data_IF_985156789405
#
_entry.id   IF_985156789405
#
_cell.length_a   1.000
_cell.length_b   1.000
_cell.length_c   1.000
_cell.angle_alpha   90.00
_cell.angle_beta   90.00
_cell.angle_gamma   90.00
#
_symmetry.space_group_name_H-M   'P 1'
#
loop_
_entity.id
_entity.type
_entity.pdbx_description
1 polymer ?
#
# COMPACT_ATOMS: atom_id res chain seq x y z
N UNK A 1 -37.13 41.10 64.44
CA UNK A 1 -36.91 41.08 62.51
C UNK A 1 -35.90 41.18 62.14
N UNK A 2 -34.88 40.75 61.39
CA UNK A 2 -34.44 40.09 60.60
C UNK A 2 -33.72 41.28 59.65
N UNK A 3 -32.45 41.67 59.76
CA UNK A 3 -31.76 42.30 58.94
C UNK A 3 -30.68 41.02 57.94
N UNK A 4 -31.05 40.57 56.85
CA UNK A 4 -29.63 39.84 56.46
C UNK A 4 -29.59 40.30 54.85
N UNK A 5 -28.33 40.56 54.70
CA UNK A 5 -27.66 40.70 53.03
C UNK A 5 -27.91 39.95 52.05
N UNK A 6 -27.95 40.16 50.96
CA UNK A 6 -27.47 39.02 49.72
C UNK A 6 -26.28 40.33 48.62
N UNK A 7 -25.40 39.62 49.02
CA UNK A 7 -23.91 39.81 48.25
C UNK A 7 -24.31 39.89 46.80
N UNK A 8 -23.89 40.84 45.48
CA UNK A 8 -23.87 40.93 44.61
C UNK A 8 -23.20 39.42 43.68
N UNK A 9 -24.01 39.06 42.84
CA UNK A 9 -23.08 38.01 41.52
C UNK A 9 -22.34 38.84 40.71
N UNK A 10 -21.94 40.00 40.45
CA UNK A 10 -20.82 40.77 40.05
C UNK A 10 -19.02 39.86 39.75
N UNK A 11 -18.89 39.09 41.39
CA UNK A 11 -17.77 38.69 41.12
C UNK A 11 -17.47 37.46 40.54
N UNK A 12 -18.62 36.86 40.63
CA UNK A 12 -18.34 35.19 40.29
C UNK A 12 -17.79 35.33 38.59
N UNK A 13 -17.71 36.26 37.40
CA UNK A 13 -18.11 36.57 36.03
C UNK A 13 -16.56 36.63 36.03
N UNK A 14 -15.72 37.72 36.90
CA UNK A 14 -14.45 38.27 36.94
C UNK A 14 -13.42 37.16 36.65
N UNK A 15 -13.99 36.11 37.83
CA UNK A 15 -13.06 35.04 38.05
C UNK A 15 -12.81 33.88 36.91
N UNK A 16 -14.34 33.92 36.40
CA UNK A 16 -14.56 32.83 35.56
C UNK A 16 -13.54 33.04 34.19
N UNK A 17 -13.59 34.32 33.49
CA UNK A 17 -12.95 35.02 32.45
C UNK A 17 -11.55 34.46 33.07
N UNK A 18 -10.65 35.08 34.13
CA UNK A 18 -9.25 34.89 34.60
C UNK A 18 -9.03 33.72 34.29
N UNK A 19 -10.11 32.74 34.77
CA UNK A 19 -9.23 31.04 34.72
C UNK A 19 -9.34 30.74 33.41
N UNK A 20 -10.37 31.01 32.24
CA UNK A 20 -10.27 30.63 30.82
C UNK A 20 -9.36 31.40 30.21
N UNK A 21 -8.58 32.73 30.90
CA UNK A 21 -7.21 33.18 29.87
C UNK A 21 -6.10 32.32 30.02
N UNK A 22 -6.01 31.64 31.41
CA UNK A 22 -4.98 30.90 32.33
C UNK A 22 -4.72 29.18 31.75
N UNK A 23 -6.14 28.83 31.20
CA UNK A 23 -6.21 27.52 30.44
C UNK A 23 -5.84 27.54 29.40
N UNK A 24 -6.29 28.76 28.22
CA UNK A 24 -5.19 28.91 27.11
C UNK A 24 -3.95 29.09 26.80
N UNK A 25 -3.42 29.47 28.10
CA UNK A 25 -1.75 29.86 27.79
C UNK A 25 -1.33 28.55 28.07
N UNK A 26 -1.62 27.44 29.41
CA UNK A 26 -1.39 26.22 29.02
C UNK A 26 -1.40 25.19 28.00
N UNK A 27 -1.99 25.53 27.00
CA UNK A 27 -2.68 24.36 26.11
C UNK A 27 -1.73 25.20 24.85
N UNK A 28 -1.42 26.40 25.15
CA UNK A 28 0.10 27.00 23.52
C UNK A 28 0.91 27.05 24.15
N UNK A 29 1.67 25.61 25.04
CA UNK A 29 2.96 25.42 25.21
C UNK A 29 2.97 23.92 24.89
N UNK A 30 2.18 23.43 25.07
CA UNK A 30 2.20 21.95 24.00
C UNK A 30 2.52 21.61 22.88
N UNK A 31 2.66 22.54 22.15
CA UNK A 31 2.78 21.87 21.04
C UNK A 31 3.66 22.62 20.11
N UNK A 32 4.86 22.77 20.72
CA UNK A 32 6.10 23.12 20.42
C UNK A 32 7.15 21.83 20.49
N UNK A 33 6.57 20.80 21.04
CA UNK A 33 7.85 19.45 20.96
C UNK A 33 7.90 18.32 20.24
N UNK A 34 7.23 18.54 19.30
CA UNK A 34 6.74 17.31 18.05
C UNK A 34 8.01 17.28 16.76
N UNK A 35 8.64 18.50 16.64
CA UNK A 35 9.28 18.58 15.56
C UNK A 35 11.03 18.38 16.18
N UNK A 36 11.40 18.64 17.51
CA UNK A 36 13.18 18.60 17.80
C UNK A 36 13.27 17.15 18.43
N UNK A 37 12.30 16.01 18.72
CA UNK A 37 13.30 14.88 18.47
C UNK A 37 14.11 14.30 17.12
N UNK A 38 13.76 14.46 16.18
CA UNK A 38 14.33 13.46 15.05
C UNK A 38 15.32 14.06 14.64
N UNK A 39 15.83 15.17 15.33
CA UNK A 39 17.34 15.54 14.82
C UNK A 39 18.41 15.36 15.86
N UNK A 40 18.30 14.85 17.19
CA UNK A 40 18.86 14.39 18.26
C UNK A 40 19.22 12.45 17.48
N UNK A 41 18.69 12.25 17.20
CA UNK A 41 18.19 10.42 16.28
C UNK A 41 19.78 10.39 15.54
N UNK A 42 19.90 11.53 15.06
CA UNK A 42 20.92 11.68 13.82
C UNK A 42 22.56 11.97 14.29
N UNK A 43 22.29 12.48 15.72
CA UNK A 43 23.97 13.27 16.41
C UNK A 43 24.38 11.89 17.07
N UNK A 44 23.92 10.82 16.89
CA UNK A 44 24.56 9.97 17.63
C UNK A 44 24.57 8.33 16.26
N UNK A 45 24.68 8.30 15.06
CA UNK A 45 24.74 7.26 14.59
C UNK A 45 24.86 5.76 14.88
N UNK A 46 26.55 5.96 15.67
CA UNK A 46 27.55 4.84 16.17
C UNK A 46 26.65 4.24 17.84
N UNK A 47 26.06 4.84 17.85
CA UNK A 47 25.52 3.90 19.41
C UNK A 47 23.99 3.89 18.78
N UNK A 48 23.54 3.97 18.15
CA UNK A 48 21.96 4.32 17.58
C UNK A 48 22.05 3.01 16.41
N UNK A 49 23.62 2.17 15.54
CA UNK A 49 24.26 1.70 14.59
C UNK A 49 24.28 0.42 15.30
N UNK A 50 24.90 0.18 16.74
CA UNK A 50 25.50 -0.67 17.02
C UNK A 50 24.27 -1.67 17.69
N UNK A 51 24.46 -2.53 17.35
CA UNK A 51 23.97 -4.31 17.54
C UNK A 51 23.63 -4.29 19.05
N UNK A 52 24.05 -4.57 19.62
CA UNK A 52 24.73 -4.75 20.95
C UNK A 52 24.05 -3.89 22.16
N UNK A 53 23.01 -2.81 21.40
CA UNK A 53 21.76 -1.98 22.29
C UNK A 53 20.62 -2.14 22.03
N UNK A 54 20.29 -3.52 22.04
CA UNK A 54 18.64 -3.92 21.37
C UNK A 54 17.76 -3.07 22.43
N UNK A 55 17.90 -2.71 23.97
CA UNK A 55 16.60 -1.84 24.76
C UNK A 55 16.70 -0.81 24.14
N UNK A 56 17.74 0.05 23.40
CA UNK A 56 17.53 1.26 22.94
C UNK A 56 16.37 1.44 21.39
N UNK A 57 17.09 0.06 20.69
CA UNK A 57 16.73 -0.11 19.42
C UNK A 57 15.04 -0.68 19.60
N UNK A 58 14.66 -1.54 20.69
CA UNK A 58 12.93 -1.84 20.59
C UNK A 58 12.22 -1.05 21.22
N UNK A 59 12.86 -0.10 22.07
CA UNK A 59 12.26 1.18 22.44
C UNK A 59 11.68 1.92 21.86
N UNK A 60 12.52 1.98 20.56
CA UNK A 60 12.02 2.91 18.93
C UNK A 60 11.04 2.52 18.51
N UNK A 61 11.28 1.39 18.64
CA UNK A 61 10.20 1.02 17.54
C UNK A 61 8.72 0.37 18.30
N UNK A 62 8.80 -0.24 19.28
CA UNK A 62 7.37 -0.19 20.05
C UNK A 62 6.65 1.35 20.23
N UNK A 63 6.97 2.74 20.01
CA UNK A 63 6.51 3.33 19.07
C UNK A 63 5.69 3.31 17.80
N UNK A 64 6.48 3.34 16.85
CA UNK A 64 6.47 3.13 15.50
C UNK A 64 5.01 2.07 15.16
N UNK A 65 5.38 0.67 16.44
CA UNK A 65 4.13 -0.51 16.28
C UNK A 65 2.66 0.09 16.18
N UNK A 66 2.13 1.39 17.00
CA UNK A 66 0.75 2.03 16.83
C UNK A 66 0.28 2.50 15.31
N UNK A 67 1.06 2.69 14.93
CA UNK A 67 1.15 3.33 13.41
C UNK A 67 0.90 2.29 12.41
N UNK A 68 1.59 1.04 12.36
CA UNK A 68 2.09 -0.03 11.72
C UNK A 68 0.72 -0.43 10.34
N UNK A 69 -0.48 -0.44 11.44
CA UNK A 69 -1.83 -1.35 10.86
C UNK A 69 -2.04 -0.15 10.25
N UNK A 70 -2.64 1.34 10.77
CA UNK A 70 -3.48 2.44 9.93
C UNK A 70 -2.22 2.62 8.76
N UNK A 71 -0.93 2.49 8.92
CA UNK A 71 -0.21 2.71 7.72
C UNK A 71 -0.36 1.55 5.95
N UNK A 72 -0.63 0.14 7.11
CA UNK A 72 -0.50 -0.97 6.10
C UNK A 72 -2.00 -1.01 5.56
N UNK A 73 -2.76 -0.68 6.47
CA UNK A 73 -4.49 -0.94 5.98
C UNK A 73 -4.66 0.45 4.70
N UNK A 74 -3.90 1.30 4.47
CA UNK A 74 -3.81 2.57 3.94
C UNK A 74 -3.18 2.25 2.38
N UNK A 75 -2.57 1.08 1.80
CA UNK A 75 -1.71 0.91 1.18
C UNK A 75 -2.03 -0.84 0.56
N UNK A 76 -2.03 -1.00 -0.76
CA UNK A 76 -2.38 -2.18 -1.31
C UNK A 76 -0.70 -3.19 -1.63
N UNK A 77 -0.43 -4.32 -0.91
CA UNK A 77 0.51 -4.58 -1.06
C UNK A 77 1.17 -5.58 -2.63
N UNK A 78 1.79 -5.19 -3.38
CA UNK A 78 2.40 -5.56 -4.50
C UNK A 78 2.20 -7.19 -4.41
N UNK A 79 1.87 -7.97 -5.29
CA UNK A 79 2.66 -9.46 -5.33
C UNK A 79 3.62 -9.73 -6.56
N UNK A 80 4.41 -9.89 -6.26
CA UNK A 80 5.45 -10.43 -7.58
C UNK A 80 6.44 -11.15 -7.15
N UNK A 81 6.38 -12.27 -7.86
CA UNK A 81 7.45 -13.67 -7.85
C UNK A 81 8.56 -13.32 -7.26
N UNK A 82 9.35 -12.23 -7.85
CA UNK A 82 10.40 -12.25 -7.66
C UNK A 82 11.18 -10.87 -7.47
N UNK A 83 12.18 -9.84 -6.68
CA UNK A 83 11.88 -8.27 -6.35
C UNK A 83 12.22 -7.78 -7.85
N UNK A 84 12.50 -7.94 -9.13
CA UNK A 84 12.92 -7.60 -10.05
C UNK A 84 11.56 -7.75 -11.24
N UNK A 85 10.67 -8.87 -10.86
CA UNK A 85 9.43 -9.14 -11.53
C UNK A 85 8.51 -7.83 -11.33
N UNK A 86 7.28 -7.93 -12.68
CA UNK A 86 6.35 -6.63 -12.43
C UNK A 86 5.31 -7.47 -11.54
N UNK A 87 4.34 -6.70 -10.87
CA UNK A 87 3.69 -7.17 -9.95
C UNK A 87 2.37 -7.53 -10.84
N UNK A 88 2.26 -9.04 -10.02
CA UNK A 88 1.31 -9.74 -11.27
C UNK A 88 -0.35 -9.78 -10.41
N UNK A 89 -0.45 -9.14 -9.39
CA UNK A 89 -1.85 -9.07 -8.40
C UNK A 89 -1.41 -8.07 -7.36
N UNK A 90 -2.58 -7.94 -6.53
CA UNK A 90 -2.43 -6.77 -5.26
C UNK A 90 -3.16 -7.94 -3.86
N UNK A 91 -2.92 -7.62 -3.03
CA UNK A 91 -3.57 -7.88 -1.41
C UNK A 91 -3.57 -6.95 -0.81
N UNK A 92 -4.94 -6.57 -0.51
CA UNK A 92 -5.59 -5.43 0.17
C UNK A 92 -6.00 -6.08 1.45
N UNK A 93 -4.85 -5.39 2.40
CA UNK A 93 -5.57 -5.65 4.28
C UNK A 93 -6.77 -4.75 4.39
N UNK A 94 -7.92 -5.93 5.26
CA UNK A 94 -8.63 -5.00 5.93
C UNK A 94 -8.94 -5.29 7.18
N UNK A 95 -7.65 -6.09 7.83
CA UNK A 95 -7.62 -6.30 9.32
C UNK A 95 -6.18 -6.09 9.61
N UNK A 96 -5.32 -5.63 10.39
CA UNK A 96 -4.04 -6.08 11.33
C UNK A 96 -4.25 -5.65 12.92
N UNK A 97 -3.61 -6.87 13.23
CA UNK A 97 -3.21 -6.52 14.73
C UNK A 97 -2.03 -7.23 14.72
N UNK A 98 -1.19 -6.02 15.58
CA UNK A 98 0.21 -6.00 15.70
C UNK A 98 -0.03 -5.98 16.93
N UNK A 99 1.54 -6.91 17.49
CA UNK A 99 1.16 -6.92 19.28
C UNK A 99 3.31 -7.37 19.79
N UNK A 100 3.41 -6.57 20.56
CA UNK A 100 5.02 -6.86 20.67
C UNK A 100 5.17 -8.67 21.57
N UNK A 101 5.94 -9.21 21.40
CA UNK A 101 5.89 -10.54 22.15
C UNK A 101 7.29 -10.38 23.56
N UNK A 102 6.84 -11.44 24.35
CA UNK A 102 7.64 -11.11 25.46
C UNK A 102 9.40 -11.11 25.31
N UNK A 103 9.45 -11.83 24.23
CA UNK A 103 10.85 -11.97 23.43
C UNK A 103 11.31 -10.40 23.00
N UNK A 104 10.25 -9.82 22.58
CA UNK A 104 10.69 -8.70 21.77
C UNK A 104 10.07 -8.75 20.45
N UNK A 105 10.32 -9.72 19.62
CA UNK A 105 9.27 -9.69 18.66
C UNK A 105 8.32 -9.03 18.16
N UNK A 106 8.09 -8.67 16.69
CA UNK A 106 7.06 -7.98 16.61
C UNK A 106 5.90 -8.94 16.04
N UNK A 107 4.47 -9.95 16.62
CA UNK A 107 3.52 -10.44 15.63
C UNK A 107 2.85 -9.44 15.62
N UNK A 108 2.89 -10.11 13.80
CA UNK A 108 1.73 -9.17 13.12
C UNK A 108 0.66 -10.37 12.28
N UNK A 109 -0.39 -10.46 12.93
CA UNK A 109 -1.72 -10.61 12.53
C UNK A 109 -2.18 -9.93 11.27
N UNK A 110 -2.33 -10.30 9.62
CA UNK A 110 -3.25 -9.88 8.97
C UNK A 110 -4.20 -10.74 8.41
N UNK A 111 -5.41 -9.83 7.66
CA UNK A 111 -6.44 -10.21 6.92
C UNK A 111 -6.42 -9.53 5.66
N UNK A 112 -7.01 -9.76 4.69
CA UNK A 112 -7.25 -9.19 3.65
C UNK A 112 -7.73 -10.53 2.69
N UNK A 113 -8.16 -9.41 1.39
CA UNK A 113 -8.22 -10.22 0.17
C UNK A 113 -7.51 -9.67 -0.86
N UNK A 114 -7.30 -10.41 -2.45
CA UNK A 114 -6.69 -9.94 -3.16
C UNK A 114 -6.79 -10.67 -4.36
N UNK A 115 -6.19 -10.89 -5.40
CA UNK A 115 -6.26 -11.10 -6.85
C UNK A 115 -4.91 -11.20 -7.18
N UNK A 116 -4.43 -12.19 -7.65
CA UNK A 116 -3.41 -13.06 -8.65
C UNK A 116 -3.38 -13.27 -10.00
N UNK A 117 -2.30 -12.68 -10.98
CA UNK A 117 -2.32 -13.64 -11.93
C UNK A 117 -1.28 -14.67 -12.10
N UNK A 118 -1.51 -15.42 -12.89
CA UNK A 118 -0.29 -16.95 -13.39
C UNK A 118 -0.71 -17.78 -14.55
N UNK A 119 0.58 -18.17 -15.75
CA UNK A 119 0.13 -18.20 -16.73
C UNK A 119 -0.49 -20.04 -16.45
N UNK A 120 -0.40 -20.42 -15.35
CA UNK A 120 -0.87 -22.17 -15.43
C UNK A 120 -2.71 -21.41 -14.36
N UNK A 121 -2.74 -20.76 -13.87
CA UNK A 121 -4.47 -20.71 -13.69
C UNK A 121 -5.26 -19.54 -14.02
N UNK A 122 -4.51 -18.66 -14.63
CA UNK A 122 -4.61 -17.35 -15.21
C UNK A 122 -5.12 -16.36 -13.79
N UNK A 123 -6.57 -15.32 -13.88
CA UNK A 123 -6.64 -14.44 -12.66
C UNK A 123 -7.51 -15.36 -11.61
N UNK A 124 -6.32 -15.33 -10.54
CA UNK A 124 -7.22 -15.91 -8.74
C UNK A 124 -7.47 -15.07 -8.18
N UNK A 125 -9.03 -14.89 -7.51
CA UNK A 125 -9.23 -13.93 -6.45
C UNK A 125 -9.12 -15.41 -5.31
N UNK A 126 -8.50 -14.21 -4.14
CA UNK A 126 -8.17 -14.88 -2.94
C UNK A 126 -8.58 -14.14 -1.79
N UNK A 127 -9.45 -14.92 -0.37
CA UNK A 127 -9.24 -14.74 0.94
C UNK A 127 -7.84 -14.42 1.70
N UNK A 128 -7.11 -14.19 2.24
CA UNK A 128 -5.89 -14.53 3.06
C UNK A 128 -5.40 -14.31 4.35
N UNK A 129 -5.61 -15.24 5.38
CA UNK A 129 -4.82 -14.55 6.60
C UNK A 129 -3.65 -15.35 7.38
N UNK A 130 -2.62 -14.28 7.29
CA UNK A 130 -1.61 -14.77 7.76
C UNK A 130 -1.16 -14.36 9.59
N UNK A 131 0.10 -14.83 10.39
CA UNK A 131 0.08 -14.60 11.73
C UNK A 131 1.66 -14.56 11.40
N UNK A 132 1.96 -13.93 11.40
CA UNK A 132 3.87 -13.67 11.48
C UNK A 132 4.60 -13.44 12.74
N UNK A 133 5.54 -13.88 13.21
CA UNK A 133 6.36 -13.06 13.73
C UNK A 133 7.87 -12.81 13.14
N UNK A 134 7.99 -11.48 13.58
CA UNK A 134 9.06 -10.66 12.95
C UNK A 134 10.11 -10.19 13.91
N UNK A 135 11.55 -10.45 13.49
CA UNK A 135 12.38 -9.61 13.94
C UNK A 135 12.40 -8.69 13.32
N UNK A 136 12.87 -7.36 13.99
CA UNK A 136 13.14 -6.00 13.39
C UNK A 136 14.34 -5.50 13.63
N UNK A 137 14.58 -4.59 13.30
CA UNK A 137 15.81 -4.18 13.27
C UNK A 137 16.16 -3.08 12.49
N UNK A 138 16.93 -1.89 12.62
CA UNK A 138 17.07 -0.78 11.67
C UNK A 138 18.32 0.06 11.74
N UNK A 139 18.95 0.65 10.59
CA UNK A 139 20.08 1.20 10.03
C UNK A 139 20.08 2.32 9.73
N UNK A 140 20.75 3.89 11.07
CA UNK A 140 20.36 4.92 10.41
C UNK A 140 22.11 5.00 9.12
N UNK A 141 21.60 5.51 7.97
CA UNK A 141 22.48 5.48 7.17
C UNK A 141 22.90 7.11 6.44
N UNK A 142 23.43 7.60 7.41
CA UNK A 142 23.18 9.25 7.29
C UNK A 142 21.95 10.31 7.75
N UNK A 143 21.29 10.80 6.86
CA UNK A 143 20.15 10.99 7.31
C UNK A 143 18.81 9.93 7.08
N UNK A 144 19.16 9.15 6.71
CA UNK A 144 18.07 8.01 6.08
C UNK A 144 17.75 6.79 7.66
N UNK A 145 16.96 6.77 7.47
CA UNK A 145 16.59 5.40 8.44
C UNK A 145 15.77 3.92 7.61
N UNK A 146 16.93 3.16 7.80
CA UNK A 146 16.05 1.52 7.01
C UNK A 146 16.03 1.21 8.07
N UNK A 147 14.62 0.55 7.79
CA UNK A 147 13.77 -0.46 8.95
C UNK A 147 13.90 -1.98 8.49
N UNK A 148 14.25 -3.05 8.76
CA UNK A 148 14.02 -4.35 8.59
C UNK A 148 13.06 -5.04 8.90
N UNK A 149 12.43 -5.74 8.83
CA UNK A 149 11.60 -6.66 9.05
C UNK A 149 11.62 -8.03 8.47
N UNK A 150 12.36 -9.08 9.04
CA UNK A 150 12.77 -10.12 8.90
C UNK A 150 12.09 -11.36 9.17
N UNK A 151 11.50 -12.10 8.98
CA UNK A 151 10.44 -13.27 9.17
C UNK A 151 11.63 -14.20 9.90
N UNK A 152 10.88 -14.48 11.37
CA UNK A 152 11.29 -15.45 12.36
C UNK A 152 10.50 -16.76 12.11
N UNK A 153 8.66 -16.83 12.02
CA UNK A 153 8.66 -17.90 11.85
C UNK A 153 6.82 -17.16 11.48
N UNK A 154 6.62 -17.95 10.60
CA UNK A 154 4.69 -17.86 10.41
C UNK A 154 4.36 -18.79 11.12
N UNK A 155 3.22 -18.37 12.13
CA UNK A 155 2.01 -19.94 12.92
C UNK A 155 1.27 -19.88 12.24
N UNK A 156 0.48 -18.92 11.55
CA UNK A 156 -0.36 -19.47 10.58
C UNK A 156 -0.47 -18.72 9.23
N UNK A 157 -0.98 -19.33 8.17
CA UNK A 157 -0.99 -18.88 7.04
C UNK A 157 -2.12 -19.69 6.08
N UNK A 158 -3.62 -19.00 6.18
CA UNK A 158 -4.80 -19.45 5.26
C UNK A 158 -5.05 -18.93 4.36
N UNK A 159 -5.52 -19.88 3.04
CA UNK A 159 -5.68 -18.86 1.82
C UNK A 159 -6.61 -19.43 1.45
N UNK A 160 -7.80 -19.18 1.04
CA UNK A 160 -8.58 -18.90 0.12
C UNK A 160 -9.41 -18.61 -1.12
N UNK A 161 -9.12 -19.67 -1.69
CA UNK A 161 -9.15 -18.99 -3.34
C UNK A 161 -10.81 -18.93 -3.39
N UNK A 162 -11.13 -18.00 -3.83
CA UNK A 162 -12.36 -17.36 -4.50
C UNK A 162 -13.04 -17.77 -5.55
N UNK A 163 -12.05 -17.85 -6.61
CA UNK A 163 -12.39 -17.82 -7.88
C UNK A 163 -11.06 -18.16 -8.73
N UNK A 164 -11.34 -18.70 -9.90
CA UNK A 164 -10.08 -18.89 -10.83
C UNK A 164 -10.41 -18.77 -12.21
N UNK A 165 -9.86 -18.35 -13.20
CA UNK A 165 -10.54 -17.90 -14.42
C UNK A 165 -9.21 -18.04 -15.17
N UNK A 166 -9.27 -19.34 -15.51
CA UNK A 166 -8.20 -19.53 -17.10
C UNK A 166 -8.45 -18.81 -18.39
N UNK A 167 -7.23 -18.28 -18.45
CA UNK A 167 -7.38 -17.34 -19.73
C UNK A 167 -7.03 -18.13 -20.85
N UNK A 168 -8.36 -18.30 -21.59
CA UNK A 168 -8.17 -18.83 -22.70
C UNK A 168 -7.15 -19.55 -24.10
N UNK A 169 -5.91 -19.17 -23.70
CA UNK A 169 -5.09 -19.02 -24.48
C UNK A 169 -4.62 -20.13 -24.13
N UNK A 170 -4.36 -20.94 -23.44
CA UNK A 170 -3.34 -22.36 -22.64
C UNK A 170 -3.65 -23.18 -21.83
N UNK A 171 -5.58 -22.25 -21.01
CA UNK A 171 -5.73 -22.84 -20.50
C UNK A 171 -7.07 -23.72 -20.40
N UNK A 172 -7.14 -24.78 -19.70
CA UNK A 172 -8.00 -26.00 -19.99
C UNK A 172 -9.79 -25.72 -19.74
N UNK A 173 -10.32 -24.35 -20.91
CA UNK A 173 -11.16 -23.78 -20.45
C UNK A 173 -12.51 -24.67 -20.84
N UNK A 174 -12.50 -25.63 -21.48
CA UNK A 174 -12.83 -26.85 -21.90
C UNK A 174 -14.16 -27.61 -20.39
N UNK A 175 -13.33 -27.13 -19.49
CA UNK A 175 -13.41 -28.11 -17.78
C UNK A 175 -13.44 -27.50 -16.59
N UNK A 176 -13.85 -26.58 -16.89
CA UNK A 176 -14.59 -25.67 -15.23
C UNK A 176 -15.52 -26.06 -15.10
N UNK A 177 -16.24 -27.17 -15.50
CA UNK A 177 -17.63 -27.58 -14.69
C UNK A 177 -17.36 -29.13 -14.93
N UNK A 178 -16.74 -30.13 -14.61
CA UNK A 178 -16.51 -31.08 -14.42
C UNK A 178 -15.15 -31.94 -13.44
N UNK A 179 -15.10 -32.97 -12.85
CA UNK A 179 -14.63 -33.59 -11.91
C UNK A 179 -12.59 -33.26 -12.08
N UNK A 180 -12.43 -32.38 -12.24
CA UNK A 180 -10.99 -31.96 -12.55
C UNK A 180 -11.32 -30.62 -12.11
N UNK A 181 -12.18 -29.69 -11.67
CA UNK A 181 -12.68 -28.41 -11.68
C UNK A 181 -12.35 -28.28 -9.85
N UNK A 182 -11.93 -29.86 -9.35
CA UNK A 182 -11.43 -29.78 -7.85
C UNK A 182 -10.45 -29.58 -7.97
N UNK A 183 -9.41 -30.35 -8.85
CA UNK A 183 -8.22 -30.47 -8.99
C UNK A 183 -7.20 -29.18 -9.52
N UNK A 184 -7.56 -28.17 -9.69
CA UNK A 184 -7.40 -27.21 -10.36
C UNK A 184 -7.43 -26.28 -8.94
N UNK A 185 -8.46 -26.22 -8.45
CA UNK A 185 -9.14 -25.63 -7.25
C UNK A 185 -7.53 -26.48 -6.18
N UNK A 186 -7.53 -27.23 -6.08
CA UNK A 186 -6.75 -27.62 -4.82
C UNK A 186 -5.19 -27.44 -5.09
N UNK A 187 -4.81 -27.69 -6.21
CA UNK A 187 -3.20 -26.96 -7.12
C UNK A 187 -3.40 -25.53 -6.76
N UNK A 188 -4.65 -24.31 -7.15
CA UNK A 188 -4.12 -23.13 -7.30
C UNK A 188 -4.28 -23.08 -5.38
N UNK A 189 -4.86 -23.38 -4.50
CA UNK A 189 -4.79 -23.62 -3.33
C UNK A 189 -3.36 -23.61 -2.84
N UNK A 190 -2.84 -24.84 -3.47
CA UNK A 190 -0.98 -25.46 -2.98
C UNK A 190 -0.22 -23.75 -3.39
N UNK A 191 -0.32 -23.73 -4.78
CA UNK A 191 0.48 -22.65 -5.02
C UNK A 191 0.11 -21.52 -4.75
N UNK A 192 -0.98 -20.91 -4.26
CA UNK A 192 -1.30 -19.86 -3.78
C UNK A 192 -1.06 -19.50 -2.25
N UNK A 193 -0.69 -20.77 -1.54
CA UNK A 193 -0.34 -20.75 0.13
C UNK A 193 1.20 -21.00 -0.24
N UNK A 194 1.97 -21.39 -1.56
CA UNK A 194 3.34 -21.28 -1.26
C UNK A 194 3.58 -19.62 -2.03
N UNK A 195 2.64 -19.08 -2.72
CA UNK A 195 3.09 -17.84 -2.81
C UNK A 195 3.11 -16.63 -2.14
N UNK A 196 2.29 -17.18 -1.12
CA UNK A 196 1.65 -16.05 0.10
C UNK A 196 3.00 -16.59 0.93
N UNK A 197 3.45 -17.37 1.66
CA UNK A 197 4.53 -17.85 2.24
C UNK A 197 5.72 -17.43 1.83
N UNK A 198 6.20 -17.55 0.27
CA UNK A 198 7.51 -16.70 0.06
C UNK A 198 7.34 -15.47 -0.05
N UNK A 199 6.32 -15.03 -0.09
CA UNK A 199 5.78 -13.44 0.31
C UNK A 199 6.34 -12.81 1.23
N UNK A 200 5.60 -13.77 2.30
CA UNK A 200 5.89 -13.16 3.67
C UNK A 200 7.37 -13.63 4.61
N UNK A 201 7.95 -14.69 3.84
CA UNK A 201 9.31 -15.18 4.49
C UNK A 201 9.88 -14.38 4.08
N UNK A 202 9.95 -13.64 2.67
CA UNK A 202 10.81 -12.52 2.16
C UNK A 202 11.06 -11.36 3.12
N UNK A 203 9.62 -11.14 3.91
CA UNK A 203 10.09 -10.01 5.04
C UNK A 203 9.95 -8.49 4.02
N UNK A 204 9.90 -7.57 4.70
CA UNK A 204 9.94 -6.40 4.09
C UNK A 204 11.08 -5.30 5.01
N UNK A 205 11.61 -4.45 3.69
CA UNK A 205 12.04 -3.04 4.31
C UNK A 205 11.56 -1.88 3.78
N UNK A 206 11.34 -0.93 4.99
CA UNK A 206 10.91 0.18 5.34
C UNK A 206 12.18 1.46 5.11
N UNK A 207 12.66 2.40 3.94
CA UNK A 207 13.63 3.17 4.23
C UNK A 207 12.83 4.33 4.42
N UNK A 208 12.75 5.42 5.06
CA UNK A 208 12.52 6.58 5.55
C UNK A 208 13.61 7.61 5.29
N UNK A 209 13.65 8.49 4.40
CA UNK A 209 14.16 9.33 3.99
C UNK A 209 14.06 10.75 4.79
N UNK A 210 14.76 11.60 4.91
CA UNK A 210 14.65 12.68 6.22
C UNK A 210 14.01 13.78 5.48
N UNK A 211 13.13 13.65 4.11
CA UNK A 211 12.29 14.72 3.44
C UNK A 211 10.88 14.43 3.83
N UNK A 212 10.82 13.36 4.59
CA UNK A 212 9.46 12.36 4.91
C UNK A 212 8.88 11.61 3.67
N UNK A 213 9.49 11.38 2.91
CA UNK A 213 9.06 9.92 1.84
C UNK A 213 9.53 8.89 2.03
N UNK A 214 8.74 7.52 2.04
CA UNK A 214 8.99 6.55 2.69
C UNK A 214 8.55 5.48 1.59
N UNK A 215 9.67 4.66 1.31
CA UNK A 215 9.83 4.28 0.18
C UNK A 215 9.81 2.62 0.72
N UNK A 216 8.74 1.77 0.38
CA UNK A 216 8.38 0.34 0.78
C UNK A 216 8.72 -0.76 -0.25
N UNK A 217 9.31 -1.72 0.40
CA UNK A 217 10.27 -2.85 -0.58
C UNK A 217 9.84 -4.10 0.00
N UNK A 218 8.82 -5.38 -0.72
CA UNK A 218 9.14 -6.46 -0.53
C UNK A 218 10.23 -7.12 -0.25
N UNK A 219 10.87 -7.67 0.54
CA UNK A 219 12.61 -8.27 0.70
C UNK A 219 13.32 -7.81 1.62
N UNK A 220 14.42 -8.53 2.54
CA UNK A 220 15.56 -7.40 2.77
C UNK A 220 16.29 -6.39 1.77
N UNK A 221 16.13 -5.29 1.46
CA UNK A 221 17.18 -4.46 0.95
C UNK A 221 18.50 -4.66 1.80
N UNK A 222 19.83 -4.71 0.85
CA UNK A 222 21.27 -4.64 1.68
C UNK A 222 21.36 -3.28 2.25
N UNK A 223 22.18 -2.89 3.26
CA UNK A 223 22.49 -1.39 3.30
C UNK A 223 23.27 -1.05 1.85
N UNK A 224 23.21 0.37 1.73
CA UNK A 224 23.27 1.18 1.04
C UNK A 224 22.79 0.64 -0.52
N UNK A 225 21.75 -0.41 -0.63
CA UNK A 225 20.87 -0.16 -1.97
C UNK A 225 19.70 0.24 -2.03
N UNK A 226 19.07 1.04 -3.07
CA UNK A 226 18.01 1.28 -2.53
C UNK A 226 17.01 -0.08 -3.52
N UNK A 227 15.75 -0.30 -3.16
CA UNK A 227 14.63 -0.53 -3.58
C UNK A 227 14.33 0.04 -5.27
N UNK A 228 14.66 -1.58 -6.26
CA UNK A 228 14.45 -0.99 -7.42
C UNK A 228 13.16 -0.05 -8.12
N UNK A 229 13.16 0.83 -8.32
CA UNK A 229 12.11 1.39 -8.80
C UNK A 229 12.06 2.02 -10.47
N UNK A 230 11.28 1.62 -11.05
CA UNK A 230 10.73 1.46 -12.46
C UNK A 230 11.43 3.54 -13.03
N UNK A 231 10.67 4.29 -12.11
CA UNK A 231 11.10 6.05 -11.68
C UNK A 231 12.08 6.30 -11.31
N UNK A 232 13.47 6.66 -11.73
CA UNK A 232 13.75 7.53 -10.66
C UNK A 232 13.54 8.73 -9.67
N UNK A 233 13.58 8.58 -8.00
CA UNK A 233 13.12 9.39 -8.00
C UNK A 233 13.96 10.81 -7.34
N UNK A 234 14.28 11.59 -8.41
CA UNK A 234 14.67 12.66 -8.47
C UNK A 234 14.51 13.46 -7.21
N UNK A 235 14.99 14.76 -7.26
CA UNK A 235 14.86 15.88 -6.29
C UNK A 235 13.79 16.76 -6.39
N UNK A 236 12.86 15.93 -6.11
CA UNK A 236 11.66 16.44 -6.06
C UNK A 236 10.52 16.38 -5.03
N UNK A 237 9.86 17.86 -4.30
CA UNK A 237 8.98 17.67 -2.94
C UNK A 237 8.15 16.88 -3.24
N UNK A 238 7.82 16.36 -3.97
CA UNK A 238 6.67 15.29 -3.96
C UNK A 238 6.89 13.96 -3.02
N UNK A 239 5.34 13.63 -2.54
CA UNK A 239 5.36 12.94 -1.71
C UNK A 239 5.23 11.53 -2.46
N UNK A 240 6.09 10.75 -2.90
CA UNK A 240 5.89 9.05 -3.90
C UNK A 240 5.16 8.22 -2.70
N UNK A 241 3.62 7.82 -3.52
CA UNK A 241 3.13 7.06 -2.94
C UNK A 241 2.90 5.56 -3.18
N UNK A 242 3.55 5.44 -4.53
CA UNK A 242 3.98 4.04 -5.48
C UNK A 242 4.65 4.10 -6.40
N UNK A 243 5.69 3.16 -6.49
CA UNK A 243 6.35 3.54 -7.63
C UNK A 243 6.77 1.73 -7.93
N UNK A 244 5.97 1.64 -9.07
CA UNK A 244 5.91 0.30 -9.07
C UNK A 244 5.71 -0.14 -11.19
N UNK A 245 6.34 -1.71 -11.21
CA UNK A 245 6.34 -2.27 -12.64
C UNK A 245 4.97 -2.61 -12.19
N UNK A 246 4.04 -2.85 -13.06
CA UNK A 246 2.65 -4.17 -13.18
C UNK A 246 2.43 -4.51 -14.54
N UNK A 247 2.30 -6.12 -14.53
CA UNK A 247 1.66 -6.76 -15.85
C UNK A 247 0.10 -7.11 -16.05
N UNK A 248 -0.36 -6.55 -17.49
CA UNK A 248 -1.51 -6.33 -17.26
C UNK A 248 -1.70 -7.57 -18.98
N UNK A 249 -2.49 -8.65 -18.66
CA UNK A 249 -2.74 -9.34 -19.83
C UNK A 249 -4.18 -9.29 -20.29
N UNK A 250 -4.39 -9.09 -21.63
CA UNK A 250 -5.48 -9.25 -22.07
C UNK A 250 -7.14 -9.40 -20.37
N UNK A 251 -8.01 -8.61 -21.23
CA UNK A 251 -9.36 -8.85 -20.54
C UNK A 251 -8.87 -8.57 -18.87
N UNK A 252 -7.39 -7.92 -18.17
CA UNK A 252 -7.15 -7.52 -16.92
C UNK A 252 -7.40 -5.98 -16.49
N UNK A 253 -7.35 -6.01 -15.19
CA UNK A 253 -6.88 -4.85 -14.56
C UNK A 253 -6.58 -4.58 -13.25
N UNK A 254 -5.75 -3.91 -13.21
CA UNK A 254 -4.74 -3.89 -11.88
C UNK A 254 -4.98 -2.25 -11.10
N UNK A 255 -5.54 -2.74 -9.61
CA UNK A 255 -6.23 -1.88 -8.95
C UNK A 255 -5.04 -1.12 -7.88
N UNK A 256 -4.18 -0.06 -8.12
CA UNK A 256 -3.16 0.83 -7.23
C UNK A 256 -3.55 1.57 -6.08
N UNK A 257 -3.16 1.81 -4.90
CA UNK A 257 -3.62 2.02 -3.75
C UNK A 257 -4.29 1.29 -2.86
N UNK A 258 -4.78 1.98 -1.92
CA UNK A 258 -5.59 3.37 -1.85
C UNK A 258 -4.66 4.41 -1.80
N UNK A 259 -4.86 5.40 -2.26
CA UNK A 259 -4.08 6.23 -1.86
C UNK A 259 -4.81 8.04 -1.00
N UNK A 260 -4.56 8.20 -0.43
CA UNK A 260 -4.96 9.22 0.72
C UNK A 260 -4.63 10.51 0.43
N UNK A 261 -5.45 11.57 -0.48
CA UNK A 261 -5.56 12.83 -0.43
C UNK A 261 -5.89 13.54 0.59
N UNK A 262 -4.94 14.35 1.72
CA UNK A 262 -5.30 14.80 2.57
C UNK A 262 -6.07 16.09 3.04
N UNK A 263 -5.46 16.86 1.57
CA UNK A 263 -6.26 18.18 1.70
C UNK A 263 -6.77 18.70 0.14
N UNK A 264 -7.92 19.44 0.35
CA UNK A 264 -8.85 20.02 -0.77
C UNK A 264 -7.73 20.29 -1.91
N UNK A 265 -6.34 20.95 -1.23
CA UNK A 265 -4.89 21.69 -2.36
C UNK A 265 -4.56 21.10 -2.53
N UNK A 266 -4.53 19.20 -2.41
CA UNK A 266 -3.51 18.66 -3.02
C UNK A 266 -3.57 18.16 -4.17
N UNK A 267 -3.14 17.40 -4.92
CA UNK A 267 -3.10 16.67 -6.35
C UNK A 267 -2.57 15.52 -6.27
N UNK A 268 -3.11 14.41 -6.89
CA UNK A 268 -2.39 13.09 -7.31
C UNK A 268 -1.63 13.48 -8.43
N UNK A 269 -0.35 13.14 -8.50
CA UNK A 269 0.57 13.15 -9.66
C UNK A 269 0.66 11.68 -10.34
N UNK A 270 0.47 11.75 -11.10
CA UNK A 270 0.78 9.97 -12.16
C UNK A 270 1.71 10.54 -13.19
N UNK A 271 2.68 9.23 -12.88
CA UNK A 271 3.21 9.13 -14.13
C UNK A 271 3.58 7.46 -14.48
N UNK A 272 3.16 7.42 -15.81
CA UNK A 272 2.96 5.40 -16.30
C UNK A 272 3.86 5.89 -17.77
N UNK A 273 4.05 4.71 -18.26
CA UNK A 273 4.64 4.38 -19.46
C UNK A 273 4.17 2.43 -19.68
N UNK A 274 3.69 2.63 -21.09
CA UNK A 274 2.98 1.12 -21.23
C UNK A 274 4.36 0.47 -22.60
N UNK A 275 4.39 -1.18 -21.74
CA UNK A 275 5.26 -1.42 -23.21
C UNK A 275 4.45 -2.54 -23.31
N UNK A 276 4.49 -3.32 -24.57
CA UNK A 276 3.66 -4.50 -24.96
C UNK A 276 2.25 -4.64 -25.33
N UNK A 277 1.79 -2.96 -24.94
CA UNK A 277 0.32 -2.82 -25.37
C UNK A 277 0.23 -1.87 -26.49
N UNK A 278 -0.61 -1.44 -27.31
CA UNK A 278 -0.91 -0.42 -27.89
C UNK A 278 -1.35 1.09 -27.07
N UNK A 279 -2.10 0.27 -26.25
CA UNK A 279 -2.57 1.52 -25.27
C UNK A 279 -3.08 0.81 -24.30
N UNK A 280 -3.52 1.54 -23.07
CA UNK A 280 -4.20 0.95 -21.58
C UNK A 280 -4.66 1.95 -20.99
N UNK A 281 -6.08 2.08 -20.59
CA UNK A 281 -6.97 2.88 -20.02
C UNK A 281 -6.52 3.21 -18.55
N UNK A 282 -6.43 4.51 -18.10
CA UNK A 282 -6.08 4.89 -16.51
C UNK A 282 -7.76 5.56 -16.42
N UNK A 283 -7.94 5.03 -15.11
CA UNK A 283 -9.08 5.52 -14.08
C UNK A 283 -9.21 5.63 -13.02
N UNK A 284 -9.48 6.78 -12.09
CA UNK A 284 -9.34 6.72 -11.21
C UNK A 284 -10.76 7.01 -10.56
N UNK A 285 -11.06 6.53 -9.60
CA UNK A 285 -12.35 6.04 -8.97
C UNK A 285 -12.40 6.42 -7.75
N UNK A 286 -13.16 7.39 -6.66
CA UNK A 286 -12.99 7.40 -5.23
C UNK A 286 -12.86 5.74 -4.47
N UNK A 287 -12.83 5.42 -2.87
CA UNK A 287 -12.45 4.42 -2.47
C UNK A 287 -13.65 3.26 -2.33
N UNK A 288 -15.11 4.22 -1.78
CA UNK A 288 -16.06 3.29 -2.18
C UNK A 288 -16.28 2.28 -3.58
N UNK A 289 -16.58 3.21 -4.62
CA UNK A 289 -16.58 2.66 -5.93
C UNK A 289 -15.29 1.86 -6.35
N UNK A 290 -13.97 2.26 -5.32
CA UNK A 290 -12.99 0.97 -6.21
C UNK A 290 -13.46 -0.52 -5.14
N UNK A 291 -13.81 -0.14 -4.10
CA UNK A 291 -13.86 -1.38 -3.02
C UNK A 291 -14.55 -2.42 -3.58
N UNK A 292 -16.27 -1.84 -4.21
CA UNK A 292 -17.30 -2.59 -4.81
C UNK A 292 -16.50 -3.49 -6.16
N UNK A 293 -15.78 -2.21 -6.87
CA UNK A 293 -15.09 -3.33 -8.12
C UNK A 293 -14.19 -4.13 -8.36
N UNK A 294 -12.81 -4.18 -7.39
CA UNK A 294 -12.40 -4.99 -6.43
C UNK A 294 -12.89 -6.44 -6.08
N UNK A 295 -13.88 -6.26 -5.23
CA UNK A 295 -15.02 -7.23 -4.70
C UNK A 295 -15.25 -7.97 -5.79
N UNK A 296 -16.36 -7.11 -7.21
CA UNK A 296 -16.44 -7.78 -8.06
C UNK A 296 -15.38 -8.82 -9.04
N UNK A 297 -14.21 -7.91 -8.87
CA UNK A 297 -13.09 -8.29 -9.68
C UNK A 297 -12.38 -9.55 -9.24
N UNK A 298 -12.58 -9.92 -7.75
CA UNK A 298 -11.83 -10.61 -7.47
C UNK A 298 -13.33 -12.12 -7.25
N UNK A 299 -14.41 -12.22 -7.24
CA UNK A 299 -15.25 -13.39 -7.10
C UNK A 299 -15.89 -13.43 -8.82
N UNK A 300 -15.97 -12.35 -9.66
CA UNK A 300 -17.17 -13.04 -10.73
C UNK A 300 -15.46 -13.04 -12.32
N UNK A 301 -16.52 -14.02 -12.64
CA UNK A 301 -15.29 -14.34 -14.20
C UNK A 301 -15.96 -13.19 -15.20
N UNK A 302 -14.53 -12.83 -15.81
CA UNK A 302 -14.77 -11.61 -16.35
C UNK A 302 -14.26 -10.03 -15.73
N UNK A 303 -14.59 -9.08 -16.81
CA UNK A 303 -14.52 -7.75 -16.10
C UNK A 303 -15.68 -6.60 -16.61
N UNK A 304 -16.43 -6.33 -15.30
CA UNK A 304 -17.38 -5.54 -15.28
C UNK A 304 -17.28 -3.99 -15.76
N UNK A 305 -17.59 -3.23 -15.84
CA UNK A 305 -17.83 -1.76 -16.07
C UNK A 305 -17.79 -1.62 -14.68
N UNK A 306 -17.29 -0.26 -14.23
CA UNK A 306 -16.91 1.03 -12.97
C UNK A 306 -18.30 0.43 -12.47
N UNK A 307 -18.59 0.80 -10.94
CA UNK A 307 -20.03 0.34 -10.26
C UNK A 307 -20.48 1.64 -10.60
N UNK A 308 -19.25 2.88 -10.61
CA UNK A 308 -20.22 4.35 -11.04
C UNK A 308 -19.55 5.23 -11.93
N UNK A 309 -19.48 6.14 -12.65
CA UNK A 309 -18.96 7.18 -13.55
C UNK A 309 -17.73 7.11 -12.38
N UNK A 310 -16.40 7.01 -12.81
CA UNK A 310 -14.84 7.70 -12.76
C UNK A 310 -14.85 9.48 -12.38
N UNK A 311 -13.59 9.56 -11.15
CA UNK A 311 -13.64 10.97 -11.12
C UNK A 311 -12.65 11.18 -12.27
N UNK A 312 -11.54 10.28 -13.03
CA UNK A 312 -10.88 10.73 -13.98
C UNK A 312 -10.94 9.51 -14.96
N UNK A 313 -10.85 9.43 -16.16
CA UNK A 313 -10.48 8.43 -17.20
C UNK A 313 -10.05 9.34 -18.36
N UNK A 314 -8.74 8.35 -18.58
CA UNK A 314 -7.97 8.86 -19.99
C UNK A 314 -6.96 7.55 -20.61
N UNK A 315 -6.40 7.58 -21.83
CA UNK A 315 -6.20 6.77 -22.34
C UNK A 315 -4.20 6.82 -22.32
N UNK A 316 -3.72 5.67 -21.76
CA UNK A 316 -2.22 5.99 -22.09
C UNK A 316 -1.73 4.89 -23.14
N UNK A 317 -1.33 5.80 -24.30
CA UNK A 317 -0.58 5.21 -25.62
C UNK A 317 0.56 4.74 -25.24
N UNK A 318 1.12 3.99 -26.04
CA UNK A 318 2.85 3.17 -26.15
C UNK A 318 2.95 4.08 -26.94
N UNK A 319 4.06 4.14 -26.04
CA UNK A 319 5.08 4.98 -26.69
C UNK A 319 5.96 4.45 -27.70
N UNK A 320 6.11 4.56 -29.03
CA UNK A 320 7.00 3.88 -30.08
C UNK A 320 8.52 3.88 -30.03
N UNK A 321 9.27 3.16 -29.84
CA UNK A 321 10.46 3.18 -29.30
C UNK A 321 11.16 3.81 -31.03
N UNK A 322 11.95 5.44 -30.91
CA UNK A 322 12.48 6.04 -31.59
C UNK A 322 14.13 5.77 -31.06
N UNK A 323 14.45 5.46 -32.30
CA UNK A 323 16.18 5.28 -31.72
C UNK A 323 16.63 6.46 -31.28
N UNK A 324 17.51 6.16 -30.62
CA UNK A 324 18.34 7.78 -29.94
C UNK A 324 17.39 8.61 -28.90
N UNK A 325 15.84 7.93 -28.79
CA UNK A 325 15.11 8.79 -27.65
C UNK A 325 14.44 7.99 -26.78
N UNK A 326 14.71 8.50 -25.43
CA UNK A 326 13.84 7.70 -24.72
C UNK A 326 12.09 7.86 -24.64
N UNK A 327 11.90 6.35 -24.29
CA UNK A 327 10.26 6.46 -23.95
C UNK A 327 9.52 7.99 -23.55
N UNK A 328 8.33 8.39 -24.00
CA UNK A 328 7.37 9.33 -23.78
C UNK A 328 6.96 9.04 -22.72
N UNK A 329 6.99 9.47 -21.60
CA UNK A 329 6.10 9.12 -20.46
C UNK A 329 4.75 9.66 -20.40
N UNK A 330 3.71 9.10 -19.96
CA UNK A 330 2.44 9.85 -20.06
C UNK A 330 2.35 10.17 -18.52
N UNK A 331 1.98 12.01 -18.03
CA UNK A 331 2.13 12.33 -17.39
C UNK A 331 0.75 13.24 -16.96
N UNK A 332 -0.01 13.53 -15.89
CA UNK A 332 -1.05 13.60 -15.36
C UNK A 332 -0.86 14.68 -13.67
N UNK A 333 -1.68 15.08 -13.88
CA UNK A 333 -1.73 15.97 -12.11
C UNK A 333 -3.62 16.46 -12.02
N UNK A 334 -3.94 15.36 -11.36
CA UNK A 334 -5.16 15.67 -11.16
C UNK A 334 -5.35 15.95 -9.33
N UNK A 335 -6.20 17.67 -9.74
CA UNK A 335 -6.43 17.97 -8.38
C UNK A 335 -7.72 17.12 -8.18
N UNK A 336 -7.77 16.19 -6.86
CA UNK A 336 -8.92 15.62 -6.48
C UNK A 336 -9.04 16.16 -4.93
N UNK A 337 -10.23 16.09 -4.09
CA UNK A 337 -10.89 16.42 -2.90
C UNK A 337 -10.31 15.73 -2.10
N UNK A 338 -10.14 16.28 -0.86
CA UNK A 338 -9.66 14.97 0.18
C UNK A 338 -10.35 13.91 0.38
N UNK A 339 -9.80 12.74 0.13
CA UNK A 339 -10.21 11.28 0.35
C UNK A 339 -9.35 11.01 0.32
N UNK A 340 -10.05 9.43 -0.72
CA UNK A 340 -9.09 7.99 -0.64
C UNK A 340 -9.62 7.74 -1.49
N UNK A 341 -8.22 7.14 -2.95
CA UNK A 341 -8.77 6.66 -4.39
C UNK A 341 -8.00 6.25 -4.83
N UNK A 342 -8.49 4.98 -6.11
CA UNK A 342 -7.64 3.61 -6.44
C UNK A 342 -7.36 4.79 -7.72
N UNK A 343 -5.90 3.63 -8.45
CA UNK A 343 -5.86 4.50 -9.58
C UNK A 343 -6.17 2.97 -10.18
N UNK A 344 -6.53 2.76 -11.59
CA UNK A 344 -7.03 1.79 -11.70
C UNK A 344 -6.50 1.56 -13.19
N UNK A 345 -5.79 0.71 -13.80
CA UNK A 345 -4.89 0.46 -14.99
C UNK A 345 -6.14 -0.63 -15.34
N UNK A 346 -6.59 -0.85 -16.59
CA UNK A 346 -7.94 -1.30 -17.66
C UNK A 346 -7.38 -1.89 -19.05
N UNK A 347 -6.73 -2.86 -19.01
CA UNK A 347 -6.38 -3.60 -20.09
C UNK A 347 -7.61 -4.41 -20.44
N UNK A 348 -9.02 -4.27 -20.26
CA UNK A 348 -10.42 -4.74 -21.00
C UNK A 348 -11.18 -3.73 -21.59
N UNK A 349 -12.19 -4.14 -22.19
CA UNK A 349 -13.13 -3.61 -22.97
C UNK A 349 -14.65 -3.07 -22.78
N UNK A 350 -14.45 -2.89 -21.17
CA UNK A 350 -15.22 -2.65 -20.25
C UNK A 350 -15.16 -1.77 -19.25
N UNK A 351 -14.15 -1.01 -19.14
CA UNK A 351 -14.09 0.19 -18.19
C UNK A 351 -13.29 1.65 -18.65
N UNK A 352 -12.97 1.63 -19.89
CA UNK A 352 -11.86 2.61 -20.86
C UNK A 352 -12.60 2.84 -22.28
N UNK A 353 -12.00 3.43 -22.74
CA UNK A 353 -12.19 4.06 -24.06
C UNK A 353 -11.34 2.72 -25.38
N UNK A 354 -10.43 2.27 -25.06
CA UNK A 354 -9.17 1.42 -25.65
C UNK A 354 -10.65 -0.34 -26.03
N UNK A 355 -10.81 -0.40 -26.96
CA UNK A 355 -10.50 -2.36 -27.28
C UNK A 355 -9.33 -2.98 -27.46
N UNK A 356 -8.76 -3.78 -26.32
CA UNK A 356 -7.85 -4.46 -26.36
C UNK A 356 -7.62 -5.83 -27.76
N UNK A 357 -7.09 -5.70 -28.73
CA UNK A 357 -7.24 -6.71 -29.71
C UNK A 357 -7.36 -7.52 -29.25
N UNK A 358 -8.21 -8.78 -29.80
CA UNK A 358 -7.82 -10.49 -29.21
C UNK A 358 -6.83 -10.84 -29.47
N UNK A 359 -6.16 -10.56 -30.05
CA UNK A 359 -4.59 -11.18 -30.50
C UNK A 359 -3.36 -10.57 -30.36
N UNK A 360 -2.60 -10.84 -29.03
CA UNK A 360 -1.72 -9.94 -29.12
C UNK A 360 -0.15 -10.68 -29.84
N UNK A 361 0.09 -10.06 -30.76
CA UNK A 361 0.98 -10.44 -31.71
C UNK A 361 2.49 -10.74 -31.00
N UNK A 362 2.67 -11.71 -31.08
CA UNK A 362 4.06 -12.28 -30.11
C UNK A 362 5.12 -11.86 -30.70
#
# INVERSE_FOLDING_TARGET
MKSQACIGYAGLMALWKWILRLVVVVIGLGSIGASCGQSLVAVMPGVINDPANRSLRRALFSFATGELCSELQKRSIPLKLRDADPVIGRFYPTACAVQELENGNLFAQLLGHGYGWSNVTGRLGFEANAAIEYDHDFIMDGSRMVVYFRQKQTQSSDLKVLMVESSGQGGIAGVATGVLGTTIQAASQKIGNRILQHQLARGFTVVRESDGSVSFSLGVVQPGQMPKAPFGLGESDWLVLANERTELHQDQRDFAGPFTIADDDEALYLTALVEGAPAVDVVVVEKPVGDVWIRAHERQAGAGPPPSPPVFDDVIQASPPIPGRPPQLWRRMLRLRAGTYYVVFDHTATAGRTQPAAQAGD
#
